data_IF_896039445476
#
_entry.id   IF_896039445476
#
_cell.length_a   1.000
_cell.length_b   1.000
_cell.length_c   1.000
_cell.angle_alpha   90.00
_cell.angle_beta   90.00
_cell.angle_gamma   90.00
#
_symmetry.space_group_name_H-M   'P 1'
#
loop_
_entity.id
_entity.type
_entity.pdbx_description
1 polymer ?
#
# COMPACT_ATOMS: atom_id res chain seq x y z
N UNK A 1 15.32 -30.52 5.21
CA UNK A 1 16.73 -29.78 4.83
C UNK A 1 16.55 -28.53 5.19
N UNK A 2 17.34 -28.01 5.86
CA UNK A 2 17.07 -26.06 6.70
C UNK A 2 16.95 -25.44 4.86
N UNK A 3 15.78 -25.03 4.29
CA UNK A 3 16.03 -23.83 3.67
C UNK A 3 16.93 -23.19 3.63
N UNK A 4 17.88 -22.48 2.36
CA UNK A 4 18.78 -21.54 3.65
C UNK A 4 17.87 -19.88 2.77
N UNK A 5 17.90 -19.27 3.96
CA UNK A 5 16.97 -17.80 4.24
C UNK A 5 18.63 -17.01 2.76
N UNK A 6 17.79 -16.29 2.17
CA UNK A 6 18.30 -15.23 1.89
C UNK A 6 18.11 -13.89 2.65
N UNK A 7 19.30 -13.27 3.03
CA UNK A 7 19.29 -12.07 3.86
C UNK A 7 19.61 -10.65 2.15
N UNK A 8 18.87 -10.20 2.53
CA UNK A 8 18.64 -8.59 1.61
C UNK A 8 19.76 -7.92 2.36
N UNK A 9 21.12 -7.39 1.18
CA UNK A 9 21.67 -6.48 1.33
C UNK A 9 21.62 -5.15 1.17
N UNK A 10 21.19 -4.01 2.10
CA UNK A 10 20.40 -3.22 2.12
C UNK A 10 21.52 -1.93 2.03
N UNK A 11 22.51 -1.92 0.89
CA UNK A 11 23.22 -0.46 1.45
C UNK A 11 22.68 0.67 0.70
N UNK A 12 21.11 0.85 0.13
CA UNK A 12 20.34 1.95 -0.39
C UNK A 12 21.40 2.25 -1.69
N UNK A 13 22.31 1.84 -2.13
CA UNK A 13 23.02 1.98 -3.53
C UNK A 13 22.52 1.27 -4.85
N UNK A 14 21.93 2.50 -5.33
CA UNK A 14 21.06 2.59 -7.02
C UNK A 14 21.76 2.13 -8.04
N UNK A 15 22.16 1.16 -8.90
CA UNK A 15 22.66 0.27 -9.68
C UNK A 15 21.38 -0.31 -10.68
N UNK A 16 22.76 -0.31 -11.64
CA UNK A 16 21.74 -0.76 -12.75
C UNK A 16 21.10 -2.48 -12.76
N UNK A 17 20.03 -3.27 -13.00
CA UNK A 17 19.94 -4.40 -12.45
C UNK A 17 20.87 -5.22 -13.41
N UNK A 18 21.19 -6.59 -12.69
CA UNK A 18 22.30 -7.50 -12.74
C UNK A 18 21.91 -7.93 -14.79
N UNK A 19 20.75 -8.23 -14.48
CA UNK A 19 20.16 -8.83 -15.86
C UNK A 19 19.66 -7.71 -16.33
N UNK A 20 19.09 -6.67 -16.16
CA UNK A 20 18.60 -6.03 -17.26
C UNK A 20 18.96 -4.41 -16.96
N UNK A 21 19.79 -3.69 -17.74
CA UNK A 21 20.62 -2.35 -17.66
C UNK A 21 19.80 -1.28 -17.91
N UNK A 22 18.52 -1.41 -18.33
CA UNK A 22 17.61 -0.55 -18.45
C UNK A 22 16.64 -0.33 -17.13
N UNK A 23 16.58 -1.33 -16.18
CA UNK A 23 16.17 -0.90 -14.58
C UNK A 23 17.34 -0.36 -14.18
N UNK A 24 17.29 0.27 -13.00
CA UNK A 24 17.90 0.69 -11.92
C UNK A 24 17.24 0.25 -10.57
N UNK A 25 18.15 -0.27 -9.73
CA UNK A 25 17.51 -1.23 -8.41
C UNK A 25 18.28 -0.60 -7.22
N UNK A 26 17.38 -0.57 -5.79
CA UNK A 26 18.47 -0.15 -4.72
C UNK A 26 17.56 -1.18 -3.79
N UNK A 27 18.20 -1.90 -2.48
CA UNK A 27 17.45 -2.32 -1.49
C UNK A 27 17.58 -1.23 0.00
N UNK A 28 17.09 -0.41 0.10
CA UNK A 28 16.41 1.00 1.35
C UNK A 28 17.01 0.25 2.21
N UNK A 29 18.11 1.22 3.07
CA UNK A 29 18.74 1.28 4.38
C UNK A 29 17.42 0.72 5.55
N UNK A 30 18.12 -0.32 6.42
CA UNK A 30 16.53 -0.55 7.48
C UNK A 30 17.01 -1.18 8.46
N UNK A 31 17.11 -0.69 9.84
CA UNK A 31 17.52 -1.51 10.69
C UNK A 31 16.36 -2.23 11.33
N UNK A 32 15.28 -2.25 11.17
CA UNK A 32 14.22 -3.36 11.41
C UNK A 32 14.41 -4.97 10.83
N UNK A 33 13.73 -5.83 11.37
CA UNK A 33 14.13 -6.90 10.61
C UNK A 33 12.47 -6.98 9.49
N UNK A 34 11.11 -6.13 9.82
CA UNK A 34 10.24 -6.03 9.64
C UNK A 34 10.58 -4.80 8.80
N UNK A 35 10.24 -5.02 7.54
CA UNK A 35 9.73 -3.70 6.88
C UNK A 35 8.65 -3.85 5.40
N UNK A 36 7.67 -3.06 5.65
CA UNK A 36 6.53 -3.29 4.62
C UNK A 36 5.73 -2.05 4.33
N UNK A 37 4.95 -1.85 3.49
CA UNK A 37 3.84 -1.04 2.98
C UNK A 37 4.53 0.30 2.43
N UNK A 38 5.28 0.00 1.45
CA UNK A 38 6.04 1.49 0.88
C UNK A 38 5.27 2.44 0.44
N UNK A 39 5.33 3.60 0.59
CA UNK A 39 4.46 4.84 -0.49
C UNK A 39 5.98 5.41 -1.22
N UNK A 40 5.95 6.20 -2.44
CA UNK A 40 6.90 6.76 -2.58
C UNK A 40 6.22 8.70 -2.81
N UNK A 41 6.89 9.40 -3.10
CA UNK A 41 6.93 10.77 -3.56
C UNK A 41 8.03 11.64 -4.22
N UNK A 42 8.30 11.79 -5.16
CA UNK A 42 8.75 12.91 -6.14
C UNK A 42 8.45 14.44 -5.63
N UNK A 43 9.56 14.91 -4.87
CA UNK A 43 9.12 16.58 -4.43
C UNK A 43 9.94 17.74 -6.10
N UNK A 44 9.16 19.00 -5.55
CA UNK A 44 9.91 19.65 -6.31
C UNK A 44 10.94 20.10 -6.21
N UNK A 45 12.16 19.74 -5.91
CA UNK A 45 13.39 19.84 -5.60
C UNK A 45 14.31 19.02 -6.49
N UNK A 46 13.24 17.92 -6.98
CA UNK A 46 13.82 16.85 -7.67
C UNK A 46 14.38 15.32 -6.53
N UNK A 47 14.52 15.32 -5.12
CA UNK A 47 14.34 14.77 -4.19
C UNK A 47 12.99 13.75 -4.18
N UNK A 48 13.74 12.38 -4.21
CA UNK A 48 12.42 11.37 -3.62
C UNK A 48 12.44 10.68 -2.40
N UNK A 49 11.48 10.48 -1.53
CA UNK A 49 11.04 10.17 -0.24
C UNK A 49 10.51 8.93 -0.72
N UNK A 50 10.60 7.80 -0.13
CA UNK A 50 10.09 6.56 0.54
C UNK A 50 10.10 6.27 1.92
N UNK A 51 8.46 6.04 2.38
CA UNK A 51 7.98 6.03 3.55
C UNK A 51 7.54 4.20 3.52
N UNK A 52 7.68 3.64 4.28
CA UNK A 52 6.92 2.17 4.99
C UNK A 52 6.91 1.87 6.03
N UNK A 53 6.51 0.92 6.96
CA UNK A 53 6.22 0.59 8.27
C UNK A 53 7.39 -0.22 8.91
N UNK A 54 7.72 -0.33 10.07
CA UNK A 54 8.78 -1.58 10.26
C UNK A 54 9.33 -1.52 12.05
N UNK A 55 9.32 -2.43 12.27
CA UNK A 55 8.93 -2.78 13.88
C UNK A 55 9.64 -4.15 13.81
N UNK A 56 9.05 -5.00 15.12
CA UNK A 56 9.23 -6.95 14.58
C UNK A 56 8.40 -7.60 14.09
N UNK A 57 7.03 -7.52 14.36
CA UNK A 57 6.22 -7.81 13.29
C UNK A 57 4.59 -6.91 13.13
N UNK A 58 3.88 -6.90 11.93
CA UNK A 58 2.74 -6.05 11.53
C UNK A 58 2.00 -6.51 12.60
N UNK A 59 1.22 -5.59 13.16
CA UNK A 59 -0.06 -5.88 14.07
C UNK A 59 0.86 -4.99 15.56
N UNK A 60 2.22 -6.01 16.08
CA UNK A 60 2.41 -5.31 17.05
C UNK A 60 2.96 -3.58 17.32
N UNK A 61 2.77 -3.29 18.42
CA UNK A 61 3.10 -2.13 19.07
C UNK A 61 4.50 -1.15 18.24
N UNK A 62 5.28 -2.10 18.40
CA UNK A 62 6.91 -1.41 17.91
C UNK A 62 6.72 -1.16 16.59
N UNK A 63 5.52 -1.11 16.03
CA UNK A 63 5.60 -1.15 14.19
C UNK A 63 5.94 0.89 14.27
N UNK A 64 6.48 1.32 13.35
CA UNK A 64 6.74 2.92 13.44
C UNK A 64 6.64 3.12 11.92
N UNK A 65 6.64 4.33 11.27
CA UNK A 65 6.45 4.87 10.35
C UNK A 65 8.50 5.20 9.97
N UNK A 66 8.77 4.68 9.13
CA UNK A 66 10.19 4.92 8.74
C UNK A 66 10.29 5.87 7.13
N UNK A 67 11.23 6.43 7.03
CA UNK A 67 11.51 7.19 5.60
C UNK A 67 12.95 7.28 5.37
N UNK A 68 13.31 7.51 4.32
CA UNK A 68 14.27 7.32 3.30
C UNK A 68 14.27 8.02 2.41
N UNK A 69 15.61 8.71 1.77
CA UNK A 69 15.64 10.15 1.06
C UNK A 69 16.28 9.75 -0.24
N UNK A 70 16.32 9.93 -1.24
CA UNK A 70 17.05 10.16 -2.45
C UNK A 70 16.90 11.31 -2.80
N UNK A 71 17.93 12.06 -2.59
CA UNK A 71 18.37 13.57 -2.95
C UNK A 71 18.58 13.47 -4.33
N UNK A 72 18.47 14.40 -5.44
CA UNK A 72 18.63 14.38 -6.45
C UNK A 72 20.13 14.65 -6.73
N UNK A 73 20.41 13.87 -7.68
CA UNK A 73 21.82 13.74 -8.32
C UNK A 73 22.17 12.86 -7.20
N UNK A 74 22.31 11.71 -6.19
CA UNK A 74 22.44 11.41 -5.54
C UNK A 74 22.61 9.72 -6.18
N UNK A 75 23.33 8.59 -6.11
CA UNK A 75 23.07 7.29 -6.53
C UNK A 75 22.95 6.42 -5.17
N UNK A 76 22.49 7.17 -3.89
CA UNK A 76 22.32 6.42 -2.56
C UNK A 76 21.07 6.69 -2.05
N UNK A 77 20.45 6.29 -1.40
CA UNK A 77 19.12 6.29 -0.24
C UNK A 77 20.01 6.71 0.88
N UNK A 78 19.36 7.79 1.61
CA UNK A 78 19.77 8.18 3.30
C UNK A 78 19.24 7.04 3.44
N UNK A 79 20.07 6.54 5.02
CA UNK A 79 19.62 6.19 6.20
C UNK A 79 18.13 6.22 6.74
N UNK A 80 17.73 5.52 7.18
CA UNK A 80 16.25 5.41 7.61
C UNK A 80 15.94 6.03 8.51
N UNK A 81 15.11 7.22 8.89
CA UNK A 81 14.48 8.00 9.90
C UNK A 81 12.98 7.70 10.05
N UNK A 82 13.15 6.79 11.69
CA UNK A 82 11.91 6.61 12.57
C UNK A 82 10.96 8.25 12.77
N UNK A 83 9.88 8.67 12.19
CA UNK A 83 9.07 9.61 11.76
C UNK A 83 7.80 9.45 12.48
N UNK A 84 7.22 8.27 13.33
CA UNK A 84 6.49 8.18 14.50
C UNK A 84 6.83 7.37 15.59
N UNK A 85 6.18 7.06 16.69
CA UNK A 85 6.65 6.31 17.58
C UNK A 85 5.13 6.24 18.45
N UNK A 86 4.64 5.18 18.74
CA UNK A 86 3.62 5.24 19.45
C UNK A 86 4.02 3.60 20.34
N UNK A 87 3.71 3.74 21.81
CA UNK A 87 3.88 2.60 22.72
C UNK A 87 2.55 1.68 22.33
N UNK A 88 1.39 2.21 22.63
CA UNK A 88 0.18 1.77 22.72
C UNK A 88 -0.05 1.30 21.33
N UNK A 89 0.29 1.55 19.94
CA UNK A 89 -0.03 1.84 18.88
C UNK A 89 0.19 0.90 17.42
N UNK A 90 0.37 -0.14 16.82
CA UNK A 90 0.93 -1.07 15.67
C UNK A 90 0.61 0.92 14.97
N UNK A 91 1.61 1.30 13.92
CA UNK A 91 1.53 2.25 12.85
C UNK A 91 2.05 1.71 11.66
N UNK A 92 0.88 1.81 11.06
CA UNK A 92 0.75 0.96 9.32
C UNK A 92 0.45 1.86 7.91
N UNK A 93 0.59 1.60 6.79
CA UNK A 93 0.49 1.89 5.82
C UNK A 93 0.75 3.77 5.86
N UNK A 94 2.07 4.08 5.93
CA UNK A 94 2.04 5.15 5.68
C UNK A 94 2.04 5.64 4.59
N UNK A 95 1.65 6.93 3.92
CA UNK A 95 1.35 7.78 2.87
C UNK A 95 1.76 9.33 2.80
N UNK A 96 2.21 9.82 1.71
CA UNK A 96 3.09 11.24 2.05
C UNK A 96 2.16 11.78 1.15
N UNK A 97 1.88 12.86 1.10
CA UNK A 97 0.80 13.78 0.40
C UNK A 97 1.68 15.34 0.06
N UNK A 98 2.12 15.66 -0.78
CA UNK A 98 2.26 16.98 -0.72
C UNK A 98 1.42 18.09 -1.47
N UNK A 99 0.89 18.91 -0.23
CA UNK A 99 -0.44 20.08 -0.65
C UNK A 99 -0.19 20.96 -2.02
N UNK A 100 -1.17 21.63 -2.34
CA UNK A 100 -0.83 22.44 -3.27
C UNK A 100 -0.48 23.96 -2.32
N UNK A 101 -0.39 24.27 -1.18
CA UNK A 101 0.46 25.31 -0.59
C UNK A 101 1.49 24.56 0.23
N UNK A 102 2.15 23.65 -0.72
CA UNK A 102 3.64 23.11 -0.57
C UNK A 102 3.95 22.12 1.12
N UNK A 103 3.12 22.15 1.53
CA UNK A 103 2.87 21.02 3.09
C UNK A 103 3.04 20.06 3.00
N UNK A 104 3.77 19.79 3.20
CA UNK A 104 4.54 18.09 3.05
C UNK A 104 3.26 16.85 4.45
N UNK A 105 2.42 16.57 4.23
CA UNK A 105 1.55 15.52 4.85
C UNK A 105 2.52 14.36 4.95
N UNK A 106 2.51 13.70 6.05
CA UNK A 106 2.85 11.99 6.22
C UNK A 106 1.34 12.11 7.27
N UNK A 107 0.86 10.91 6.96
CA UNK A 107 -0.58 9.98 7.13
C UNK A 107 0.01 8.96 7.54
N UNK A 108 -0.38 8.38 8.75
CA UNK A 108 -0.73 6.71 8.65
C UNK A 108 -1.79 6.08 9.21
N UNK A 109 -1.77 4.80 9.20
CA UNK A 109 -3.02 3.99 10.38
C UNK A 109 -2.52 3.68 11.54
N UNK A 110 -3.19 4.08 12.92
CA UNK A 110 -2.73 3.68 13.84
C UNK A 110 -3.32 2.83 14.48
N UNK A 111 -3.63 1.73 14.95
CA UNK A 111 -4.25 0.47 15.57
C UNK A 111 -3.67 -0.07 17.10
N UNK A 112 -5.04 -0.63 17.70
CA UNK A 112 -4.39 -1.47 19.36
C UNK A 112 -3.62 -2.59 18.19
N UNK A 113 -2.84 -3.36 18.78
CA UNK A 113 -2.13 -4.60 18.36
C UNK A 113 -2.89 -5.90 18.13
N UNK A 114 -2.81 -6.30 16.57
CA UNK A 114 -3.52 -7.39 16.28
C UNK A 114 -4.93 -6.85 16.07
N UNK A 115 -5.36 -5.59 16.24
CA UNK A 115 -7.04 -5.19 16.34
C UNK A 115 -7.63 -4.37 15.35
N UNK A 116 -7.72 -4.73 13.77
CA UNK A 116 -7.64 -3.29 12.88
C UNK A 116 -9.08 -2.75 13.16
N UNK A 117 -10.04 -3.38 13.78
CA UNK A 117 -11.40 -2.42 13.81
C UNK A 117 -10.79 -1.39 14.99
N UNK A 118 -9.93 -1.29 15.54
CA UNK A 118 -9.79 0.39 16.75
C UNK A 118 -8.68 1.22 15.64
N UNK A 119 -8.38 0.88 14.53
CA UNK A 119 -7.86 1.90 13.87
C UNK A 119 -8.28 3.22 13.63
N UNK A 120 -7.40 4.25 13.71
CA UNK A 120 -7.92 5.46 13.84
C UNK A 120 -6.63 5.91 12.91
N UNK A 121 -6.85 7.34 12.27
CA UNK A 121 -5.99 7.73 11.03
C UNK A 121 -5.28 9.00 11.90
N UNK A 122 -4.09 8.69 11.29
CA UNK A 122 -2.90 10.04 12.26
C UNK A 122 -2.31 10.74 11.37
N UNK A 123 -1.68 11.82 11.54
CA UNK A 123 -0.60 12.72 10.74
C UNK A 123 0.26 13.50 11.19
N UNK A 124 1.25 13.97 10.41
CA UNK A 124 1.98 15.21 10.88
C UNK A 124 2.37 15.66 9.56
N UNK A 125 3.07 17.50 9.52
CA UNK A 125 3.00 17.85 8.77
C UNK A 125 4.74 18.30 8.62
N UNK A 126 4.94 18.35 7.68
CA UNK A 126 6.65 19.44 7.10
C UNK A 126 6.13 20.48 6.41
N UNK A 127 7.01 22.00 6.81
CA UNK A 127 7.27 22.85 6.06
C UNK A 127 8.73 22.99 4.88
N UNK A 128 9.45 22.26 5.10
CA UNK A 128 10.62 22.32 4.68
C UNK A 128 10.80 20.96 3.91
N UNK A 129 10.14 19.99 3.40
CA UNK A 129 9.61 19.20 2.19
C UNK A 129 10.76 17.81 3.04
N UNK A 130 10.11 17.68 4.33
CA UNK A 130 10.25 16.11 4.96
C UNK A 130 11.92 16.25 5.60
N UNK A 131 12.55 17.76 6.13
CA UNK A 131 13.63 17.70 7.00
C UNK A 131 13.26 17.61 8.08
N UNK A 132 12.42 18.39 8.83
CA UNK A 132 11.79 18.35 9.86
C UNK A 132 10.80 18.34 9.81
N UNK A 133 9.37 18.00 10.90
CA UNK A 133 8.32 17.51 11.32
C UNK A 133 7.80 17.96 12.34
N UNK A 134 6.70 18.41 12.33
CA UNK A 134 5.92 19.04 13.25
C UNK A 134 4.88 18.12 13.94
N UNK A 135 4.17 18.30 15.57
CA UNK A 135 3.16 17.44 16.23
C UNK A 135 2.66 16.22 15.04
N UNK A 136 2.62 14.76 16.30
CA UNK A 136 1.56 14.11 15.58
C UNK A 136 0.10 14.67 15.69
N UNK A 137 -1.10 14.27 15.14
CA UNK A 137 -2.44 14.62 15.41
C UNK A 137 -3.19 13.66 14.80
N UNK A 138 -4.24 13.86 15.30
CA UNK A 138 -5.34 12.68 14.84
C UNK A 138 -5.86 13.28 14.26
N UNK A 139 -6.13 12.76 12.67
CA UNK A 139 -6.78 13.15 11.29
C UNK A 139 -8.25 12.68 11.51
N UNK A 140 -8.82 11.51 11.59
CA UNK A 140 -9.72 10.45 11.39
C UNK A 140 -9.65 9.78 12.97
N UNK A 141 -10.95 10.03 13.84
CA UNK A 141 -10.73 9.50 15.15
C UNK A 141 -11.82 7.92 14.73
N UNK A 142 -12.66 7.98 14.09
CA UNK A 142 -13.45 7.01 14.02
C UNK A 142 -12.90 5.83 13.88
N UNK A 143 -13.10 4.70 14.79
CA UNK A 143 -12.29 3.55 14.66
C UNK A 143 -12.61 2.70 13.62
N UNK A 144 -11.57 1.62 13.02
CA UNK A 144 -11.80 0.86 12.22
C UNK A 144 -11.10 1.58 10.97
N UNK A 145 -11.10 2.78 10.63
CA UNK A 145 -10.53 3.51 9.82
C UNK A 145 -9.20 3.21 9.62
N UNK A 146 -8.67 3.23 8.24
CA UNK A 146 -7.76 2.29 7.68
C UNK A 146 -7.55 3.58 6.32
N UNK A 147 -6.02 3.65 5.84
CA UNK A 147 -6.17 4.34 4.54
C UNK A 147 -4.62 3.44 3.81
N UNK A 148 -4.23 3.84 2.85
CA UNK A 148 -3.38 3.03 2.08
C UNK A 148 -2.99 3.79 0.99
N UNK A 149 -3.51 4.66 0.14
CA UNK A 149 -3.33 5.30 -0.78
C UNK A 149 -3.60 7.02 -0.51
N UNK A 150 -2.66 7.73 -1.57
CA UNK A 150 -2.24 9.05 -1.40
C UNK A 150 -3.39 9.50 -1.89
N UNK A 151 -3.58 11.17 -0.94
CA UNK A 151 -4.70 11.96 -1.59
C UNK A 151 -4.55 12.25 -2.54
N UNK A 152 -5.78 12.53 -3.35
CA UNK A 152 -6.10 12.89 -4.86
C UNK A 152 -6.12 14.68 -4.66
N UNK A 153 -5.94 15.72 -4.79
CA UNK A 153 -6.62 16.91 -5.06
C UNK A 153 -7.71 16.90 -6.58
N UNK A 154 -8.67 17.51 -6.79
CA UNK A 154 -9.19 17.55 -8.13
C UNK A 154 -9.34 18.92 -8.44
N UNK A 155 -9.19 19.23 -9.76
CA UNK A 155 -9.54 20.89 -10.22
C UNK A 155 -9.91 21.43 -9.76
N UNK A 156 -11.21 21.29 -8.70
CA UNK A 156 -12.37 21.92 -8.38
C UNK A 156 -11.51 22.39 -6.78
N UNK A 157 -10.26 21.87 -6.64
CA UNK A 157 -10.30 22.30 -4.95
C UNK A 157 -9.89 21.34 -4.06
N UNK A 158 -10.94 19.89 -3.89
CA UNK A 158 -11.61 19.37 -2.76
C UNK A 158 -10.53 17.80 -2.91
N UNK A 159 -9.80 17.67 -1.39
CA UNK A 159 -9.10 16.48 -1.79
C UNK A 159 -10.03 15.34 -1.51
N UNK A 160 -9.44 14.57 -1.87
CA UNK A 160 -9.98 12.98 -2.14
C UNK A 160 -8.81 11.80 -1.08
N UNK A 161 -9.18 11.57 0.00
CA UNK A 161 -8.65 10.39 0.87
C UNK A 161 -9.52 8.95 0.99
N UNK A 162 -9.02 8.42 0.60
CA UNK A 162 -9.34 6.65 -0.13
C UNK A 162 -9.31 6.16 1.20
N UNK A 163 -9.96 5.26 2.09
CA UNK A 163 -10.60 5.20 3.19
C UNK A 163 -11.30 3.53 3.04
N UNK A 164 -10.82 2.83 3.88
CA UNK A 164 -11.58 1.43 4.08
C UNK A 164 -12.03 1.30 5.75
N UNK A 165 -13.08 0.43 6.16
CA UNK A 165 -13.80 0.44 6.87
C UNK A 165 -13.39 -0.63 7.59
N UNK A 166 -12.35 -1.46 8.25
CA UNK A 166 -12.79 -2.98 8.84
C UNK A 166 -13.82 -2.99 9.98
N UNK A 167 -14.84 -3.89 9.81
CA UNK A 167 -15.96 -4.29 10.36
C UNK A 167 -15.80 -5.39 11.14
N UNK A 168 -16.33 -5.44 12.69
CA UNK A 168 -16.70 -6.57 13.22
C UNK A 168 -18.21 -7.02 13.28
N UNK A 169 -18.81 -7.71 13.52
CA UNK A 169 -19.78 -8.32 14.05
C UNK A 169 -19.76 -8.33 15.53
N UNK A 170 -20.95 -7.92 16.18
CA UNK A 170 -20.70 -7.92 17.87
C UNK A 170 -20.33 -9.11 17.92
N UNK A 171 -19.33 -9.32 19.47
CA UNK A 171 -19.24 -10.78 19.74
C UNK A 171 -17.96 -11.59 18.97
N UNK A 172 -17.88 -11.03 18.00
CA UNK A 172 -16.42 -11.59 16.68
C UNK A 172 -15.07 -10.45 16.39
N UNK A 173 -13.76 -11.23 16.69
CA UNK A 173 -12.84 -11.04 16.22
C UNK A 173 -13.24 -10.26 14.93
N UNK A 174 -12.25 -9.25 14.42
CA UNK A 174 -12.19 -8.85 12.65
C UNK A 174 -10.97 -9.71 12.01
N UNK A 175 -12.03 -10.46 11.11
CA UNK A 175 -11.33 -11.33 10.04
C UNK A 175 -11.20 -10.80 8.67
N UNK A 176 -11.56 -9.63 7.90
CA UNK A 176 -11.65 -8.79 6.87
C UNK A 176 -12.86 -8.80 5.93
N UNK A 177 -13.65 -9.83 6.50
CA UNK A 177 -14.68 -9.87 5.28
C UNK A 177 -15.69 -9.20 5.63
N UNK A 178 -16.18 -8.63 5.95
CA UNK A 178 -17.10 -7.30 5.81
C UNK A 178 -16.59 -6.24 6.14
N UNK A 179 -15.18 -5.87 5.67
CA UNK A 179 -14.50 -4.81 5.20
C UNK A 179 -15.15 -3.90 4.05
N UNK A 180 -15.79 -2.48 4.21
CA UNK A 180 -16.26 -1.80 2.73
C UNK A 180 -15.37 -0.63 2.75
N UNK A 181 -15.39 -0.33 1.37
CA UNK A 181 -14.53 0.96 1.27
C UNK A 181 -15.55 2.46 1.11
N UNK A 182 -15.01 3.95 1.39
CA UNK A 182 -15.24 5.10 1.49
C UNK A 182 -14.38 6.11 1.10
N UNK A 183 -14.80 7.16 0.28
CA UNK A 183 -14.11 7.71 0.04
C UNK A 183 -14.02 9.27 0.80
N UNK A 184 -13.12 10.05 1.98
CA UNK A 184 -13.29 11.50 2.57
C UNK A 184 -12.73 12.04 1.67
N UNK A 185 -14.09 13.41 1.44
CA UNK A 185 -14.11 14.16 1.02
C UNK A 185 -13.61 15.45 1.95
N UNK A 186 -12.59 16.93 1.64
CA UNK A 186 -12.33 17.93 2.23
C UNK A 186 -12.46 18.38 1.28
N UNK A 187 -13.35 20.01 1.64
CA UNK A 187 -13.21 21.05 0.73
C UNK A 187 -12.74 22.60 1.36
N UNK A 188 -11.98 22.25 2.77
CA UNK A 188 -11.33 23.14 3.47
C UNK A 188 -9.95 22.95 3.59
N UNK A 189 -8.77 22.14 2.91
CA UNK A 189 -8.02 21.50 2.52
C UNK A 189 -7.21 20.77 3.96
N UNK A 190 -8.33 20.16 4.38
CA UNK A 190 -8.31 18.70 5.21
C UNK A 190 -8.20 19.02 6.58
N UNK A 191 -9.13 20.26 6.87
CA UNK A 191 -9.53 20.64 8.33
C UNK A 191 -10.60 19.85 8.64
N UNK A 192 -11.67 19.47 7.63
CA UNK A 192 -12.91 18.60 7.86
C UNK A 192 -13.61 17.50 6.87
N UNK A 193 -13.79 16.66 7.07
CA UNK A 193 -13.57 15.42 5.79
C UNK A 193 -15.25 15.03 6.25
N UNK A 194 -16.30 15.06 5.05
CA UNK A 194 -17.71 13.79 4.74
C UNK A 194 -16.88 12.76 4.27
N UNK A 195 -17.96 11.78 4.40
CA UNK A 195 -18.06 10.40 3.73
C UNK A 195 -18.45 10.38 2.47
N UNK A 196 -18.23 9.65 1.47
CA UNK A 196 -18.80 9.34 0.66
C UNK A 196 -18.66 7.75 0.24
N UNK A 197 -19.98 6.90 0.34
CA UNK A 197 -19.91 5.28 0.47
C UNK A 197 -19.39 4.64 -0.98
N UNK A 198 -18.96 4.16 -1.21
CA UNK A 198 -18.74 3.27 -2.12
C UNK A 198 -19.80 2.14 -2.26
N UNK A 199 -21.09 2.15 -3.19
CA UNK A 199 -21.89 0.81 -2.99
C UNK A 199 -21.15 -0.30 -3.63
N UNK A 200 -22.07 -1.28 -2.88
CA UNK A 200 -21.64 -2.97 -2.94
C UNK A 200 -20.29 -3.23 -2.82
N UNK A 201 -19.18 -2.25 -1.98
CA UNK A 201 -17.75 -2.69 -1.71
C UNK A 201 -17.76 -3.50 -1.05
N UNK A 202 -18.06 -4.61 -0.19
CA UNK A 202 -17.77 -5.69 0.49
C UNK A 202 -17.03 -6.35 0.37
N UNK A 203 -15.69 -6.60 0.60
CA UNK A 203 -14.43 -7.13 0.21
C UNK A 203 -13.54 -6.03 -0.79
N UNK A 204 -13.79 -5.30 -1.48
CA UNK A 204 -13.02 -4.28 -2.25
C UNK A 204 -12.28 -3.66 -1.28
N UNK A 205 -11.00 -3.14 -0.45
CA UNK A 205 -10.39 -2.52 0.32
C UNK A 205 -9.10 -1.62 -0.53
N UNK A 206 -8.41 -1.04 -0.06
CA UNK A 206 -7.41 -0.52 -0.57
C UNK A 206 -7.27 0.58 -1.36
N UNK A 207 -8.55 1.25 -1.56
CA UNK A 207 -8.91 1.53 -2.97
C UNK A 207 -7.75 3.08 -3.66
N UNK A 208 -7.34 2.71 -4.90
CA UNK A 208 -6.42 3.83 -5.41
C UNK A 208 -7.23 4.35 -6.72
N UNK A 209 -7.60 6.12 -5.86
CA UNK A 209 -8.00 6.86 -6.81
C UNK A 209 -6.69 7.67 -7.90
N UNK A 210 -7.91 8.08 -9.04
CA UNK A 210 -6.68 8.73 -9.52
C UNK A 210 -7.87 8.76 -10.60
N UNK A 211 -7.31 10.60 -10.99
CA UNK A 211 -7.91 11.59 -12.30
C UNK A 211 -7.51 10.82 -13.84
N UNK A 212 -8.51 10.75 -14.66
CA UNK A 212 -8.01 10.07 -16.08
C UNK A 212 -8.28 11.40 -16.62
N UNK A 213 -7.53 11.76 -17.98
CA UNK A 213 -7.56 13.19 -19.08
C UNK A 213 -8.91 13.44 -19.42
N UNK A 214 -10.10 12.81 -19.24
CA UNK A 214 -11.60 13.02 -19.44
C UNK A 214 -12.35 14.14 -17.85
N UNK A 215 -11.03 14.08 -17.04
CA UNK A 215 -11.94 14.60 -16.30
C UNK A 215 -12.54 13.75 -15.16
N UNK A 216 -13.11 12.28 -15.67
CA UNK A 216 -13.83 11.26 -14.72
C UNK A 216 -12.21 10.70 -13.81
N UNK A 217 -12.80 10.05 -12.84
CA UNK A 217 -11.81 9.30 -11.73
C UNK A 217 -12.38 7.43 -11.91
N UNK A 218 -11.14 7.27 -12.03
CA UNK A 218 -10.87 5.90 -11.75
C UNK A 218 -10.74 5.41 -10.64
N UNK A 219 -11.15 4.47 -9.91
CA UNK A 219 -10.27 3.67 -8.76
C UNK A 219 -10.16 2.44 -8.87
N UNK A 220 -9.23 1.58 -8.28
CA UNK A 220 -8.58 0.08 -8.63
C UNK A 220 -8.48 -0.35 -6.89
N UNK A 221 -9.02 -1.44 -6.60
CA UNK A 221 -9.05 -1.99 -5.34
C UNK A 221 -8.26 -3.45 -5.22
N UNK A 222 -7.54 -3.67 -4.68
CA UNK A 222 -7.53 -4.99 -3.87
C UNK A 222 -8.59 -5.57 -3.64
N UNK A 223 -8.91 -6.89 -3.86
CA UNK A 223 -9.89 -7.71 -2.95
C UNK A 223 -9.49 -8.81 -1.85
N UNK A 224 -10.36 -8.76 -0.65
CA UNK A 224 -10.20 -9.83 0.43
C UNK A 224 -10.37 -11.52 -0.35
N UNK A 225 -10.83 -11.20 -1.25
CA UNK A 225 -11.20 -13.07 -1.85
C UNK A 225 -9.78 -13.53 -2.91
N UNK A 226 -8.74 -12.45 -3.48
CA UNK A 226 -7.63 -13.28 -3.50
C UNK A 226 -8.10 -13.24 -5.12
N UNK A 227 -8.84 -12.78 -5.82
CA UNK A 227 -9.25 -12.77 -7.02
C UNK A 227 -8.82 -11.99 -8.08
N UNK A 228 -9.63 -11.44 -8.44
CA UNK A 228 -9.22 -9.82 -9.04
C UNK A 228 -8.85 -8.78 -8.57
N UNK A 229 -8.46 -7.48 -9.19
CA UNK A 229 -8.33 -6.33 -9.00
C UNK A 229 -10.15 -5.59 -9.50
N UNK A 230 -10.37 -5.52 -8.84
CA UNK A 230 -11.75 -4.32 -9.22
C UNK A 230 -11.39 -3.33 -9.29
N UNK A 231 -13.06 -2.42 -9.98
CA UNK A 231 -12.43 -0.86 -10.48
C UNK A 231 -13.66 -0.70 -10.19
N UNK A 232 -13.63 0.69 -10.10
CA UNK A 232 -15.19 2.25 -9.78
C UNK A 232 -14.99 2.99 -10.73
N UNK A 233 -15.71 3.78 -10.86
CA UNK A 233 -16.21 5.25 -11.64
C UNK A 233 -16.30 5.94 -10.74
N UNK A 234 -16.26 7.56 -11.11
CA UNK A 234 -16.95 8.64 -10.54
C UNK A 234 -16.76 9.26 -11.49
N UNK A 235 -17.78 10.38 -11.91
CA UNK A 235 -18.22 11.38 -13.33
C UNK A 235 -18.41 12.68 -12.16
N UNK A 236 -18.69 12.46 -11.22
CA UNK A 236 -19.31 13.65 -10.46
C UNK A 236 -18.18 14.44 -9.50
N UNK A 237 -17.09 13.92 -9.49
CA UNK A 237 -15.96 14.64 -8.94
C UNK A 237 -15.74 14.18 -7.96
N UNK A 238 -16.09 12.49 -7.32
CA UNK A 238 -16.13 11.89 -6.03
C UNK A 238 -17.20 11.70 -5.20
N UNK A 239 -17.99 12.70 -5.67
CA UNK A 239 -19.47 12.98 -5.03
C UNK A 239 -20.25 11.47 -5.18
N UNK A 240 -19.90 10.69 -6.39
CA UNK A 240 -20.84 9.32 -6.31
C UNK A 240 -19.72 8.05 -6.68
N UNK A 241 -19.68 6.98 -6.58
CA UNK A 241 -19.31 6.05 -7.46
C UNK A 241 -20.14 4.77 -7.92
N UNK A 242 -19.62 4.12 -9.06
CA UNK A 242 -20.11 2.66 -9.23
C UNK A 242 -20.14 1.64 -8.66
N UNK A 243 -20.84 0.69 -8.36
CA UNK A 243 -20.41 -0.40 -7.29
C UNK A 243 -19.28 -0.78 -8.27
N UNK A 244 -18.24 -1.74 -7.32
CA UNK A 244 -17.16 -2.54 -7.79
C UNK A 244 -17.31 -3.84 -9.12
N UNK A 245 -16.42 -3.32 -10.03
CA UNK A 245 -16.68 -4.78 -11.01
C UNK A 245 -15.41 -5.25 -11.18
N UNK A 246 -14.83 -6.75 -11.28
CA UNK A 246 -13.75 -7.01 -11.98
C UNK A 246 -13.07 -7.06 -12.94
N UNK A 247 -11.72 -6.27 -13.06
CA UNK A 247 -11.35 -7.01 -14.15
C UNK A 247 -10.77 -8.21 -14.75
N UNK A 248 -9.78 -7.76 -15.69
CA UNK A 248 -9.17 -9.56 -15.92
C UNK A 248 -7.97 -9.55 -15.07
N UNK A 249 -7.68 -8.62 -14.18
CA UNK A 249 -6.16 -8.46 -13.62
C UNK A 249 -6.38 -9.36 -11.96
N UNK A 250 -5.62 -10.56 -11.89
CA UNK A 250 -5.63 -11.34 -10.78
C UNK A 250 -5.15 -10.11 -9.55
N UNK A 251 -5.78 -11.13 -8.44
CA UNK A 251 -5.15 -10.47 -6.97
C UNK A 251 -5.49 -11.27 -5.90
N UNK A 252 -4.56 -11.11 -5.36
CA UNK A 252 -4.31 -12.17 -4.59
C UNK A 252 -4.07 -11.50 -2.81
N UNK A 253 -5.03 -10.50 -2.64
CA UNK A 253 -5.53 -10.14 -1.43
C UNK A 253 -4.05 -8.73 -0.66
N UNK A 254 -3.17 -8.72 -1.78
CA UNK A 254 -2.04 -7.42 -1.88
C UNK A 254 -2.43 -6.56 -2.15
N UNK A 255 -1.94 -5.53 -1.47
CA UNK A 255 -2.11 -3.75 -2.29
C UNK A 255 -1.77 -3.24 -3.63
N UNK A 256 -1.74 -2.53 -4.20
CA UNK A 256 -2.22 -2.65 -5.13
C UNK A 256 -1.39 -0.79 -5.41
N UNK A 257 -0.44 -0.26 -6.92
CA UNK A 257 -0.98 0.77 -6.93
C UNK A 257 -1.16 1.82 -7.99
N UNK A 258 -1.61 2.27 -8.28
CA UNK A 258 -2.10 2.74 -10.06
C UNK A 258 -1.80 4.34 -9.93
N UNK A 259 -1.13 4.93 -10.71
CA UNK A 259 -0.65 6.58 -11.63
C UNK A 259 -1.18 7.15 -12.56
N UNK A 260 -1.84 7.89 -12.92
CA UNK A 260 -1.88 8.65 -14.25
C UNK A 260 -0.33 9.29 -14.51
N UNK A 261 -0.11 8.78 -15.87
CA UNK A 261 1.07 9.33 -16.50
C UNK A 261 0.53 10.71 -17.24
N UNK A 262 1.40 11.41 -17.38
CA UNK A 262 1.87 12.85 -18.25
C UNK A 262 1.19 13.10 -19.48
N UNK A 263 1.25 11.76 -20.14
CA UNK A 263 0.90 11.22 -21.75
C UNK A 263 -0.79 10.59 -21.67
N UNK A 264 -1.16 10.45 -20.21
CA UNK A 264 -2.60 10.04 -20.44
C UNK A 264 -2.64 8.97 -19.72
N UNK A 265 -1.50 7.81 -20.35
CA UNK A 265 -1.39 6.39 -19.69
C UNK A 265 -1.72 6.24 -18.19
N UNK A 266 -1.52 4.84 -17.81
CA UNK A 266 -2.04 4.62 -16.64
C UNK A 266 -0.96 3.51 -16.42
N UNK A 267 -0.23 3.88 -15.25
CA UNK A 267 0.64 2.59 -14.95
C UNK A 267 0.02 2.09 -13.47
N UNK A 268 0.13 0.57 -13.19
CA UNK A 268 -0.53 0.01 -12.15
C UNK A 268 1.26 -0.90 -11.72
N UNK A 269 1.11 -1.28 -10.79
CA UNK A 269 2.08 -2.26 -9.93
C UNK A 269 1.24 -2.99 -9.33
N UNK A 270 1.43 -4.21 -9.41
CA UNK A 270 0.55 -5.27 -9.01
C UNK A 270 1.44 -6.87 -8.57
N UNK A 271 0.67 -7.54 -8.03
CA UNK A 271 0.99 -8.96 -8.04
C UNK A 271 0.25 -9.59 -9.02
N UNK A 272 0.51 -10.15 -10.12
CA UNK A 272 -0.27 -10.80 -10.84
C UNK A 272 -0.05 -12.20 -10.22
N UNK A 273 -0.90 -12.26 -9.26
CA UNK A 273 -1.30 -13.74 -8.63
C UNK A 273 -2.40 -13.45 -8.10
N UNK A 274 -3.65 -14.73 -8.23
CA UNK A 274 -4.48 -15.13 -7.36
C UNK A 274 -4.62 -15.80 -6.24
N UNK A 275 -5.71 -16.31 -5.27
CA UNK A 275 -5.76 -17.68 -4.66
C UNK A 275 -6.11 -18.97 -5.64
N UNK A 276 -6.53 -18.70 -7.01
CA UNK A 276 -6.54 -20.36 -7.68
C UNK A 276 -5.71 -20.98 -7.95
N UNK A 277 -6.35 -22.28 -7.47
CA UNK A 277 -5.01 -23.15 -7.26
C UNK A 277 -4.10 -23.08 -5.92
N UNK A 278 -4.78 -22.16 -4.73
CA UNK A 278 -3.61 -22.25 -3.69
C UNK A 278 -4.32 -23.48 -2.87
N UNK A 279 -3.55 -24.08 -2.13
CA UNK A 279 -3.90 -25.48 -1.12
C UNK A 279 -3.16 -25.17 0.25
N UNK A 280 -3.39 -24.26 0.33
CA UNK A 280 -2.78 -23.71 1.64
C UNK A 280 -2.97 -22.40 1.97
N UNK A 281 -3.87 -22.29 3.29
CA UNK A 281 -4.11 -20.86 3.94
C UNK A 281 -3.97 -20.26 4.94
N UNK A 282 -3.92 -19.31 5.13
CA UNK A 282 -3.67 -18.90 6.80
C UNK A 282 -5.16 -18.34 7.60
N UNK A 283 -5.21 -18.46 8.42
CA UNK A 283 -6.29 -18.26 9.83
C UNK A 283 -6.82 -17.06 9.46
N UNK A 284 -5.79 -15.99 10.15
CA UNK A 284 -6.23 -14.58 9.65
C UNK A 284 -4.68 -14.13 9.37
N UNK A 285 -4.73 -12.45 9.44
CA UNK A 285 -3.54 -11.68 8.96
C UNK A 285 -2.61 -11.90 10.44
N UNK A 286 -3.45 -12.09 11.42
CA UNK A 286 -2.36 -12.11 12.72
C UNK A 286 -2.33 -13.44 13.58
N UNK A 287 -2.36 -14.37 12.90
CA UNK A 287 -2.45 -15.95 13.30
C UNK A 287 -1.24 -16.57 14.11
N UNK A 288 -0.39 -15.56 14.51
CA UNK A 288 0.78 -15.30 14.89
C UNK A 288 1.28 -14.50 16.32
N UNK A 289 0.33 -13.34 16.26
CA UNK A 289 0.03 -12.29 17.60
C UNK A 289 -0.38 -12.97 18.91
N UNK A 290 0.31 -13.30 19.83
CA UNK A 290 -0.43 -13.96 20.85
C UNK A 290 -1.32 -12.38 21.62
N UNK A 291 -2.95 -12.63 21.73
CA UNK A 291 -3.39 -11.47 22.45
C UNK A 291 -2.82 -11.24 23.98
N UNK A 292 -2.36 -9.59 24.14
CA UNK A 292 -1.75 -9.28 25.32
C UNK A 292 -3.18 -8.48 26.02
N UNK A 293 -4.52 -9.03 25.83
CA UNK A 293 -5.45 -8.06 26.58
C UNK A 293 -5.68 -8.45 28.23
N UNK A 294 -5.19 -7.50 29.04
CA UNK A 294 -5.52 -8.33 30.53
C UNK A 294 -7.29 -8.30 31.28
N UNK A 295 -7.99 -7.85 29.93
CA UNK A 295 -9.56 -8.00 30.10
C UNK A 295 -10.62 -8.63 29.71
N UNK A 296 -10.48 -10.00 30.50
CA UNK A 296 -11.80 -10.98 30.70
C UNK A 296 -12.36 -11.56 29.78
N UNK A 297 -12.46 -11.51 28.35
CA UNK A 297 -13.32 -12.51 26.91
C UNK A 297 -12.07 -13.08 25.40
N UNK A 298 -11.50 -13.86 26.52
CA UNK A 298 -10.74 -14.62 25.45
C UNK A 298 -11.47 -14.91 23.68
N UNK A 299 -11.12 -13.85 22.87
CA UNK A 299 -11.64 -14.31 21.66
C UNK A 299 -10.52 -14.57 20.67
N UNK A 300 -10.25 -16.05 20.75
CA UNK A 300 -8.32 -16.54 19.90
C UNK A 300 -8.48 -16.18 18.76
N UNK A 301 -7.91 -16.01 17.88
CA UNK A 301 -8.03 -15.75 16.19
C UNK A 301 -9.27 -17.17 16.03
N UNK A 302 -9.93 -17.25 15.95
CA UNK A 302 -11.69 -18.05 15.22
C UNK A 302 -11.76 -17.98 13.98
N UNK A 303 -11.47 -19.34 13.55
CA UNK A 303 -11.77 -19.66 12.24
C UNK A 303 -12.97 -18.95 12.07
N UNK A 304 -13.32 -18.35 10.71
CA UNK A 304 -14.35 -17.25 10.36
C UNK A 304 -15.23 -18.11 10.43
N UNK A 305 -16.51 -17.95 10.87
CA UNK A 305 -17.90 -18.39 11.22
C UNK A 305 -18.39 -18.33 10.25
N UNK A 306 -18.80 -18.96 9.02
CA UNK A 306 -19.58 -18.47 7.89
C UNK A 306 -20.96 -18.23 8.18
N UNK A 307 -21.47 -17.34 8.00
CA UNK A 307 -22.77 -16.76 8.58
C UNK A 307 -23.29 -16.95 7.22
N UNK A 308 -22.68 -16.07 6.44
CA UNK A 308 -23.64 -15.98 4.88
C UNK A 308 -22.07 -15.33 4.06
N UNK A 309 -21.72 -15.71 2.50
CA UNK A 309 -21.30 -14.45 1.61
C UNK A 309 -20.11 -15.25 1.51
N UNK A 310 -19.12 -13.95 0.86
CA UNK A 310 -17.69 -14.74 0.39
C UNK A 310 -16.76 -14.47 1.44
N UNK A 311 -15.96 -14.96 2.19
CA UNK A 311 -14.86 -14.92 3.20
C UNK A 311 -13.53 -14.32 2.50
N UNK A 312 -12.36 -13.84 3.60
CA UNK A 312 -11.31 -13.05 3.06
C UNK A 312 -10.56 -14.24 3.12
N UNK A 313 -9.72 -14.35 1.55
CA UNK A 313 -8.39 -15.44 1.61
C UNK A 313 -6.68 -14.83 2.29
N UNK A 314 -6.35 -15.92 3.22
CA UNK A 314 -5.49 -15.09 3.04
C UNK A 314 -4.00 -15.97 3.23
N UNK A 315 -2.96 -15.75 2.37
CA UNK A 315 -1.93 -16.65 2.21
C UNK A 315 -1.90 -16.87 0.69
N UNK A 316 -2.64 -16.51 0.19
CA UNK A 316 -2.06 -16.54 -1.11
C UNK A 316 -1.02 -15.77 -2.08
N UNK A 317 -0.33 -16.86 -2.46
CA UNK A 317 1.24 -16.17 -3.36
C UNK A 317 1.15 -14.96 -3.52
N UNK A 318 2.30 -14.31 -3.60
CA UNK A 318 2.78 -13.06 -3.81
C UNK A 318 3.90 -12.65 -4.54
N UNK A 319 3.97 -13.82 -5.89
CA UNK A 319 4.73 -13.16 -6.73
C UNK A 319 3.96 -13.60 -7.78
N UNK A 320 4.23 -13.24 -9.24
CA UNK A 320 5.18 -12.18 -9.76
C UNK A 320 5.01 -10.61 -9.21
N UNK A 321 5.73 -9.58 -9.56
CA UNK A 321 5.25 -8.37 -9.12
C UNK A 321 5.36 -7.57 -10.64
N UNK A 322 4.50 -7.18 -11.00
CA UNK A 322 4.20 -6.36 -12.16
C UNK A 322 4.10 -5.32 -12.62
N UNK A 323 4.24 -4.52 -13.07
CA UNK A 323 4.02 -3.32 -14.08
C UNK A 323 3.47 -3.88 -14.74
N UNK A 324 2.02 -3.25 -15.29
CA UNK A 324 0.74 -2.98 -16.39
C UNK A 324 0.80 -1.83 -16.79
N UNK A 325 0.72 -1.25 -17.95
CA UNK A 325 0.63 0.23 -18.64
C UNK A 325 -0.93 -0.29 -19.25
N UNK A 326 -1.90 0.94 -19.09
CA UNK A 326 -3.29 1.27 -20.08
C UNK A 326 -3.25 1.80 -20.44
N UNK A 327 -3.58 2.09 -22.12
CA UNK A 327 -3.40 2.92 -22.84
C UNK A 327 -5.42 3.91 -23.13
N UNK A 328 -6.01 3.30 -22.50
CA UNK A 328 -7.41 3.73 -22.51
C UNK A 328 -8.36 3.41 -21.18
N UNK A 329 -7.70 4.02 -20.61
CA UNK A 329 -8.09 4.76 -18.96
C UNK A 329 -9.32 3.50 -18.50
N UNK A 330 -7.60 2.67 -18.34
CA UNK A 330 -7.93 1.42 -18.00
C UNK A 330 -8.71 0.05 -18.15
N UNK A 331 -9.09 0.21 -19.00
CA UNK A 331 -10.15 -0.23 -19.94
C UNK A 331 -9.37 -1.92 -20.01
N UNK A 332 -8.54 -1.77 -20.49
CA UNK A 332 -7.41 -2.91 -20.61
C UNK A 332 -5.93 -2.96 -20.65
N UNK A 333 -5.59 -3.89 -20.27
CA UNK A 333 -4.03 -4.11 -19.63
C UNK A 333 -2.95 -5.38 -20.61
N UNK A 334 -2.78 -4.74 -21.72
CA UNK A 334 -2.51 -5.62 -22.60
C UNK A 334 -0.96 -5.92 -22.46
N UNK A 335 0.03 -4.34 -21.86
CA UNK A 335 1.15 -4.01 -21.68
C UNK A 335 2.23 -4.73 -19.98
N UNK A 336 2.47 -5.94 -20.18
CA UNK A 336 2.77 -6.52 -19.02
C UNK A 336 4.08 -5.98 -18.86
N UNK A 337 4.82 -6.11 -17.65
CA UNK A 337 6.40 -7.14 -17.49
C UNK A 337 6.65 -7.36 -15.62
N UNK A 338 7.24 -8.62 -15.68
CA UNK A 338 7.43 -8.29 -14.42
C UNK A 338 8.96 -7.71 -13.82
N UNK A 339 8.54 -7.34 -12.44
CA UNK A 339 9.74 -6.54 -12.03
C UNK A 339 10.65 -7.17 -10.90
N UNK A 340 10.19 -8.13 -10.46
CA UNK A 340 10.55 -9.41 -9.92
C UNK A 340 9.67 -11.01 -9.99
N UNK A 341 10.13 -12.01 -10.12
CA UNK A 341 9.36 -13.04 -9.95
C UNK A 341 10.13 -14.54 -8.93
N UNK A 342 9.63 -15.19 -8.80
CA UNK A 342 9.95 -15.84 -7.58
C UNK A 342 8.29 -16.94 -7.00
N UNK A 343 8.40 -17.55 -5.54
CA UNK A 343 7.45 -18.65 -5.26
C UNK A 343 5.72 -18.02 -4.57
N UNK A 344 6.91 -16.39 -4.13
CA UNK A 344 5.61 -15.82 -3.44
C UNK A 344 5.09 -16.18 -2.18
N UNK A 345 5.70 -17.19 -1.50
CA UNK A 345 5.71 -17.60 -0.45
C UNK A 345 5.13 -16.71 0.87
N UNK A 346 4.32 -16.45 1.35
CA UNK A 346 3.44 -15.69 2.23
C UNK A 346 2.78 -16.46 3.66
N UNK A 347 3.12 -17.38 4.09
CA UNK A 347 2.59 -18.36 4.64
C UNK A 347 2.65 -18.02 6.31
N UNK A 348 3.52 -17.12 6.82
CA UNK A 348 3.65 -16.29 8.33
C UNK A 348 3.73 -15.11 7.77
N UNK A 349 4.05 -14.66 8.94
CA UNK A 349 4.36 -12.66 9.28
C UNK A 349 5.44 -12.45 9.92
N UNK A 350 6.28 -14.11 10.70
CA UNK A 350 7.41 -14.02 11.24
C UNK A 350 9.07 -13.52 10.51
N UNK A 351 9.21 -12.04 10.60
CA UNK A 351 10.52 -11.99 9.53
C UNK A 351 11.49 -11.98 10.17
N UNK A 352 11.89 -12.20 11.44
CA UNK A 352 12.85 -12.60 11.89
C UNK A 352 13.39 -13.98 11.83
N UNK A 353 12.83 -15.21 11.54
CA UNK A 353 13.36 -16.13 10.24
C UNK A 353 13.40 -16.40 9.26
N UNK A 354 13.09 -14.90 8.50
CA UNK A 354 13.08 -14.42 7.26
C UNK A 354 12.40 -15.74 6.14
N UNK A 355 11.37 -16.41 6.71
CA UNK A 355 10.88 -17.77 5.64
C UNK A 355 10.37 -17.23 4.54
N UNK A 356 9.64 -15.97 4.79
CA UNK A 356 8.65 -15.00 3.51
C UNK A 356 9.65 -14.72 2.63
N UNK A 357 9.01 -15.09 1.38
CA UNK A 357 9.21 -14.94 -0.24
C UNK A 357 8.52 -14.18 -1.09
N UNK A 358 7.74 -13.21 -0.34
CA UNK A 358 6.82 -12.18 -1.15
C UNK A 358 6.84 -10.75 -1.23
N UNK A 359 6.70 -10.25 -2.45
CA UNK A 359 6.68 -9.53 -2.99
C UNK A 359 5.00 -8.72 -2.44
N UNK A 360 5.04 -7.53 -2.05
CA UNK A 360 3.71 -6.91 -1.70
C UNK A 360 3.45 -5.32 -1.33
N UNK A 361 2.50 -4.44 -1.65
CA UNK A 361 2.17 -3.64 -1.33
C UNK A 361 3.19 -2.48 -2.05
N UNK A 362 3.19 -2.73 -3.30
CA UNK A 362 3.77 -1.95 -4.33
C UNK A 362 3.28 -0.73 -4.40
N UNK A 363 4.48 0.75 -4.81
CA UNK A 363 3.90 2.04 -4.40
C UNK A 363 4.57 2.57 -6.32
N UNK A 364 4.27 3.10 -6.92
CA UNK A 364 4.57 3.36 -8.72
C UNK A 364 3.95 5.39 -8.63
N UNK A 365 5.29 6.40 -8.63
CA UNK A 365 4.66 7.74 -9.20
C UNK A 365 6.15 8.10 -10.48
N UNK A 366 5.26 9.16 -11.20
CA UNK A 366 6.33 9.47 -12.36
C UNK A 366 7.28 10.54 -11.96
N UNK A 367 8.87 10.13 -12.27
CA UNK A 367 9.64 11.19 -11.71
C UNK A 367 9.45 12.55 -12.58
N UNK A 368 9.86 13.84 -12.16
CA UNK A 368 10.13 15.18 -12.85
C UNK A 368 11.02 14.48 -14.45
N UNK A 369 11.45 14.09 -14.82
CA UNK A 369 11.76 13.38 -15.99
C UNK A 369 11.10 12.42 -16.85
N UNK A 370 10.11 11.87 -16.50
CA UNK A 370 8.91 10.73 -17.31
C UNK A 370 9.53 8.88 -17.09
N UNK A 371 10.75 9.28 -16.05
CA UNK A 371 10.51 7.91 -15.14
C UNK A 371 9.34 7.26 -14.65
N UNK A 372 9.58 5.98 -14.60
CA UNK A 372 8.61 5.59 -13.15
C UNK A 372 10.07 5.15 -11.80
N UNK A 373 9.34 5.34 -10.82
CA UNK A 373 10.16 5.29 -9.62
C UNK A 373 9.12 4.50 -8.63
N UNK A 374 9.63 3.30 -8.65
CA UNK A 374 8.56 2.35 -8.12
C UNK A 374 9.12 1.78 -6.60
N UNK A 375 8.69 1.22 -5.02
CA UNK A 375 9.20 0.69 -4.13
C UNK A 375 8.58 -0.17 -4.12
N UNK A 376 8.44 -1.51 -3.67
CA UNK A 376 7.94 -2.90 -2.88
C UNK A 376 8.36 -3.29 -1.53
N UNK A 377 7.48 -3.53 -1.15
CA UNK A 377 7.89 -5.10 0.21
C UNK A 377 9.01 -5.92 -0.73
N UNK A 378 9.72 -6.47 -0.53
CA UNK A 378 10.97 -7.61 -0.81
C UNK A 378 11.19 -8.69 0.76
N UNK A 379 10.30 -9.74 0.50
CA UNK A 379 10.57 -10.71 1.68
C UNK A 379 10.11 -10.11 2.82
N UNK A 380 9.38 -9.41 3.01
CA UNK A 380 9.42 -8.41 4.30
C UNK A 380 10.41 -7.96 5.23
N UNK A 381 11.68 -8.35 4.69
CA UNK A 381 13.11 -8.45 4.80
C UNK A 381 13.38 -6.36 4.78
N UNK A 382 13.08 -6.02 3.37
CA UNK A 382 13.21 -4.89 3.05
C UNK A 382 12.14 -3.97 2.09
N UNK A 383 12.57 -3.18 1.68
CA UNK A 383 11.98 -2.20 0.41
C UNK A 383 13.08 -1.85 -0.56
N UNK A 384 12.17 -2.89 -1.76
CA UNK A 384 13.21 -2.35 -2.90
C UNK A 384 12.95 -1.51 -3.93
N UNK A 385 13.63 -0.75 -4.30
CA UNK A 385 13.19 0.22 -4.99
C UNK A 385 13.56 -0.30 -6.35
N UNK A 386 12.46 0.67 -7.55
CA UNK A 386 13.69 0.40 -9.14
C UNK A 386 12.94 1.46 -9.69
N UNK A 387 13.87 1.73 -10.67
CA UNK A 387 13.64 3.00 -11.60
C UNK A 387 13.36 2.39 -12.92
N UNK A 388 12.75 2.86 -13.91
CA UNK A 388 12.69 2.03 -15.12
C UNK A 388 11.89 3.50 -15.85
N UNK A 389 12.25 3.39 -17.23
CA UNK A 389 11.12 4.43 -18.36
C UNK A 389 9.70 3.50 -18.27
N UNK A 390 8.43 4.34 -19.00
CA UNK A 390 7.55 3.52 -19.22
C UNK A 390 7.82 2.70 -20.50
N UNK A 391 8.84 2.80 -21.76
CA UNK A 391 8.73 1.46 -22.56
C UNK A 391 8.99 0.48 -22.58
N UNK A 392 10.05 0.36 -20.66
CA UNK A 392 10.53 -0.88 -20.69
C UNK A 392 9.42 -2.22 -20.38
N UNK A 393 8.26 -1.85 -20.15
CA UNK A 393 7.24 -2.88 -20.76
C UNK A 393 6.78 -3.42 -21.07
N UNK A 394 7.58 -3.10 -23.00
CA UNK A 394 7.04 -3.45 -23.72
C UNK A 394 8.78 -4.34 -24.82
N UNK A 395 9.47 -4.17 -24.01
CA UNK A 395 10.75 -5.13 -23.90
C UNK A 395 11.49 -4.36 -25.08
N UNK A 396 11.80 -3.42 -25.61
CA UNK A 396 12.71 -2.77 -26.25
C UNK A 396 13.83 -1.79 -25.00
N UNK A 397 15.11 -2.33 -25.31
CA UNK A 397 16.39 -1.37 -24.88
C UNK A 397 16.37 0.31 -25.34
N UNK A 398 15.98 1.13 -24.09
CA UNK A 398 16.00 2.20 -24.44
C UNK A 398 17.01 2.96 -24.94
#
# INVERSE_FOLDING_TARGET
MTQETVTAERTGLVAPHPQDSAQQIAMLPSSCPQNHAANLLPLPDGDLLCVWFGGTQEGIADISVWCSRLTKGSDRWSDAQKLSDDPGRSEQNPVLFLDPDQVLWLLWTAQKSGNQDTAIVRYRQSHDMGKSWGEIKTLLDKPGTFIRQPIVVLPNGNWLLPVFYCLTQPGEKWVGSYDVSAVKISEDKGQSWRDVSVPDSTGCVHMNVTLLDDGSLLALYRSRWADHIYQSRSFDQGESWSAPEPLSLPNNNSSIQVTTLRNGHLALVFNAMSAEGASERRLSLYDEIEDDEEDGDVAVAAEPVVHSGRTAFWGAPRAPMTLAISTDGGKSWPLQRNLDEGDGYCMTNNSQQKLNREFSYPSIKQGVNGELHIAYTWYRQAIKYVRVGESWVQGGDA
#
